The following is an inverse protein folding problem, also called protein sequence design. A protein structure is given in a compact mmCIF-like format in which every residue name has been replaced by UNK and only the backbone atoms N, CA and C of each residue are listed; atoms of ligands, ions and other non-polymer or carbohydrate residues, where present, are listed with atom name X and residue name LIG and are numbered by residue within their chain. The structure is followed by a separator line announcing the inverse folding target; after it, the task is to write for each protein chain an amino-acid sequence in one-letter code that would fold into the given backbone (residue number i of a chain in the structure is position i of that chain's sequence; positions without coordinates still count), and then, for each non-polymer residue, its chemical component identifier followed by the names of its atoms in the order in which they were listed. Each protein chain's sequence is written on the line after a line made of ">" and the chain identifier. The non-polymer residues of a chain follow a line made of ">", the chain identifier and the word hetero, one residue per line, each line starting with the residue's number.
data_IF_829214983214
#
_entry.id   IF_829214983214
#
_cell.length_a   1.000
_cell.length_b   1.000
_cell.length_c   1.000
_cell.angle_alpha   90.00
_cell.angle_beta   90.00
_cell.angle_gamma   90.00
#
_symmetry.space_group_name_H-M   'P 1'
#
loop_
_entity.id
_entity.type
_entity.pdbx_description
1 polymer ?
#
# COMPACT_ATOMS: atom_id res chain seq x y z
N UNK A 1 49.72 -7.81 107.63
CA UNK A 1 49.02 -6.94 108.14
C UNK A 1 48.87 -6.27 107.04
N UNK A 2 47.36 -5.88 107.53
CA UNK A 2 46.50 -4.75 106.92
C UNK A 2 45.90 -4.24 105.71
N UNK A 3 45.13 -3.79 104.99
CA UNK A 3 43.71 -3.44 105.80
C UNK A 3 42.92 -3.49 105.09
N UNK A 4 41.78 -4.49 105.02
CA UNK A 4 40.32 -3.90 104.58
C UNK A 4 39.66 -2.81 104.37
N UNK A 5 38.95 -2.14 102.89
CA UNK A 5 38.19 -1.11 102.56
C UNK A 5 37.48 -1.41 101.74
N UNK A 6 36.01 -1.17 102.24
CA UNK A 6 35.17 -1.92 101.31
C UNK A 6 34.50 -1.29 100.05
N UNK A 7 33.99 -1.42 99.26
CA UNK A 7 34.03 -0.38 97.96
C UNK A 7 32.48 0.12 98.20
N UNK A 8 32.12 1.53 98.02
CA UNK A 8 31.01 1.98 98.29
C UNK A 8 30.03 1.32 96.68
N UNK A 9 28.64 1.23 97.10
CA UNK A 9 27.77 1.02 95.72
C UNK A 9 27.17 2.10 95.30
N UNK A 10 27.51 2.80 94.06
CA UNK A 10 26.33 4.11 93.86
C UNK A 10 25.51 3.41 93.54
N UNK A 11 24.67 3.61 93.79
CA UNK A 11 22.90 3.47 93.24
C UNK A 11 22.81 4.41 91.84
N UNK A 12 22.74 4.21 90.74
CA UNK A 12 23.00 4.43 89.23
C UNK A 12 21.34 4.81 89.06
N UNK A 13 20.97 5.99 89.88
CA UNK A 13 19.08 6.12 89.55
C UNK A 13 18.50 5.80 87.88
N UNK A 14 18.25 4.94 87.52
CA UNK A 14 17.22 4.67 86.42
C UNK A 14 16.65 5.82 86.35
N UNK A 15 16.49 7.22 85.15
CA UNK A 15 15.45 7.55 85.15
C UNK A 15 14.46 7.13 83.92
N UNK A 16 13.69 6.60 84.31
CA UNK A 16 12.63 6.26 83.09
C UNK A 16 11.94 7.07 81.96
N UNK A 17 12.58 7.09 80.90
CA UNK A 17 12.56 7.82 79.64
C UNK A 17 11.11 8.02 79.52
N UNK A 18 10.16 8.83 79.76
CA UNK A 18 8.56 9.24 79.06
C UNK A 18 8.53 9.03 77.44
N UNK A 19 7.96 7.82 77.31
CA UNK A 19 7.81 8.00 75.95
C UNK A 19 6.71 8.86 75.46
N UNK A 20 7.13 9.98 74.98
CA UNK A 20 5.69 11.24 74.58
C UNK A 20 5.01 10.28 73.23
N UNK A 21 3.83 10.46 74.36
CA UNK A 21 2.49 9.62 72.98
C UNK A 21 2.47 10.66 72.41
N UNK A 22 2.90 10.73 71.12
CA UNK A 22 2.39 12.22 69.74
C UNK A 22 1.08 11.52 69.58
N UNK A 23 0.13 12.69 70.21
CA UNK A 23 -1.06 12.41 69.31
C UNK A 23 -1.46 11.93 68.21
N UNK A 24 -2.34 10.88 68.22
CA UNK A 24 -2.52 10.37 66.65
C UNK A 24 -3.71 11.15 66.32
N UNK A 25 -3.82 12.13 65.45
CA UNK A 25 -4.68 13.06 64.78
C UNK A 25 -5.40 11.77 64.00
N UNK A 26 -6.63 11.60 64.23
CA UNK A 26 -7.31 11.13 63.45
C UNK A 26 -7.66 11.51 61.80
N UNK A 27 -7.94 10.64 60.96
CA UNK A 27 -8.47 11.20 59.50
C UNK A 27 -10.16 12.12 59.57
N UNK A 28 -10.05 13.05 59.09
CA UNK A 28 -11.75 13.62 59.20
C UNK A 28 -12.10 12.91 58.09
N UNK A 29 -13.43 12.95 58.05
CA UNK A 29 -14.55 12.16 56.91
C UNK A 29 -14.45 13.09 55.64
N UNK A 30 -14.39 14.46 55.67
CA UNK A 30 -13.56 15.17 54.67
C UNK A 30 -12.66 15.62 53.94
N UNK A 31 -11.32 14.95 54.91
CA UNK A 31 -10.60 14.86 54.10
C UNK A 31 -10.45 13.17 53.39
N UNK A 32 -11.19 12.45 53.73
CA UNK A 32 -11.53 11.09 53.11
C UNK A 32 -11.82 11.48 51.83
N UNK A 33 -13.13 11.95 51.72
CA UNK A 33 -14.00 12.54 50.53
C UNK A 33 -12.69 13.21 49.63
N UNK A 34 -12.25 14.25 49.96
CA UNK A 34 -11.70 15.35 48.85
C UNK A 34 -10.50 14.66 48.25
N UNK A 35 -9.84 13.22 49.57
CA UNK A 35 -8.62 12.35 49.19
C UNK A 35 -9.01 11.27 47.67
N UNK A 36 -10.37 10.97 48.07
CA UNK A 36 -10.97 10.11 46.89
C UNK A 36 -11.41 10.80 45.23
N UNK A 37 -12.16 12.21 45.72
CA UNK A 37 -12.31 12.74 44.90
C UNK A 37 -11.06 12.97 43.98
N UNK A 38 -9.77 13.62 44.97
CA UNK A 38 -8.51 14.11 43.80
C UNK A 38 -8.07 12.47 42.76
N UNK A 39 -8.28 11.51 43.53
CA UNK A 39 -7.45 9.87 43.08
C UNK A 39 -8.21 10.03 42.08
N UNK A 40 -10.02 10.14 41.83
CA UNK A 40 -11.00 10.17 41.06
C UNK A 40 -10.87 11.09 39.51
N UNK A 41 -10.12 11.94 39.96
CA UNK A 41 -9.87 12.92 39.01
C UNK A 41 -8.27 12.76 38.22
N UNK A 42 -7.68 12.60 38.99
CA UNK A 42 -6.74 11.87 38.31
C UNK A 42 -6.44 11.11 37.26
N UNK A 43 -7.28 9.70 37.61
CA UNK A 43 -7.45 8.42 37.14
C UNK A 43 -7.90 8.59 35.87
N UNK A 44 -9.35 9.40 36.10
CA UNK A 44 -10.20 10.30 34.49
C UNK A 44 -9.24 10.92 33.68
N UNK A 45 -8.34 11.53 34.26
CA UNK A 45 -7.59 12.46 33.41
C UNK A 45 -6.42 11.66 32.98
N UNK A 46 -5.60 10.57 33.43
CA UNK A 46 -4.61 9.68 32.96
C UNK A 46 -5.68 8.57 32.14
N UNK A 47 -7.17 7.78 32.46
CA UNK A 47 -7.47 7.47 30.81
C UNK A 47 -7.83 8.37 29.82
N UNK A 48 -8.10 9.33 30.12
CA UNK A 48 -8.24 10.78 28.58
C UNK A 48 -6.79 10.69 27.69
N UNK A 49 -6.13 10.77 28.65
CA UNK A 49 -4.57 10.08 27.97
C UNK A 49 -4.21 9.59 27.10
N UNK A 50 -4.83 8.38 27.63
CA UNK A 50 -4.01 7.06 27.22
C UNK A 50 -5.47 6.72 25.91
N UNK A 51 -6.79 7.40 26.17
CA UNK A 51 -7.66 7.00 24.79
C UNK A 51 -6.92 7.41 23.61
N UNK A 52 -6.38 9.37 24.38
CA UNK A 52 -6.22 10.27 23.03
C UNK A 52 -4.73 9.74 22.26
N UNK A 53 -4.37 8.91 22.94
CA UNK A 53 -2.83 8.49 22.55
C UNK A 53 -3.20 7.20 22.07
N UNK A 54 -4.17 6.39 22.39
CA UNK A 54 -4.67 5.30 21.34
C UNK A 54 -5.36 5.40 19.68
N UNK A 55 -6.12 6.47 19.72
CA UNK A 55 -6.46 7.17 18.76
C UNK A 55 -5.82 7.77 17.77
N UNK A 56 -4.55 8.44 18.48
CA UNK A 56 -3.36 9.12 17.39
C UNK A 56 -2.62 7.66 16.69
N UNK A 57 -2.48 6.60 17.77
CA UNK A 57 -1.73 5.55 17.02
C UNK A 57 -2.23 5.11 16.16
N UNK A 58 -3.64 4.35 16.02
CA UNK A 58 -4.44 3.90 15.29
C UNK A 58 -4.38 5.09 13.78
N UNK A 59 -4.77 6.58 14.01
CA UNK A 59 -4.33 6.83 12.70
C UNK A 59 -3.16 7.54 12.28
N UNK A 60 -2.27 7.23 12.81
CA UNK A 60 -0.81 7.29 12.28
C UNK A 60 -0.34 5.52 11.70
N UNK A 61 -1.13 4.70 12.07
CA UNK A 61 -0.64 3.05 11.94
C UNK A 61 -1.71 3.14 10.34
N UNK A 62 -2.77 3.44 10.42
CA UNK A 62 -3.68 3.47 8.82
C UNK A 62 -3.11 4.38 7.97
N UNK A 63 -2.69 5.20 8.29
CA UNK A 63 -1.84 6.38 6.88
C UNK A 63 -0.60 5.75 6.63
N UNK A 64 -0.08 5.36 7.37
CA UNK A 64 1.67 4.24 7.22
C UNK A 64 1.20 2.58 6.42
N UNK A 65 -0.23 2.17 6.43
CA UNK A 65 -0.60 0.83 5.73
C UNK A 65 -0.88 1.50 4.01
N UNK A 66 -1.99 2.92 4.24
CA UNK A 66 -1.90 3.18 3.05
C UNK A 66 -0.94 3.71 2.42
N UNK A 67 -0.04 4.42 2.50
CA UNK A 67 1.44 4.83 2.01
C UNK A 67 2.14 3.46 1.71
N UNK A 68 2.16 2.36 2.14
CA UNK A 68 2.69 1.21 2.28
C UNK A 68 2.15 0.25 0.86
N UNK A 69 0.68 0.26 1.03
CA UNK A 69 0.22 -0.35 -0.03
C UNK A 69 0.51 0.90 -1.36
N UNK A 70 0.12 1.93 -1.55
CA UNK A 70 0.21 2.38 -2.57
C UNK A 70 1.75 2.26 -3.10
N UNK A 71 2.99 2.78 -2.26
CA UNK A 71 4.40 2.11 -2.91
C UNK A 71 4.29 0.74 -3.21
N UNK A 72 3.83 -0.55 -2.33
CA UNK A 72 3.59 -1.79 -3.07
C UNK A 72 2.76 -1.65 -4.57
N UNK A 73 1.63 -1.10 -4.95
CA UNK A 73 0.84 -0.92 -6.00
C UNK A 73 1.96 -0.62 -7.52
N UNK A 74 2.82 0.99 -6.92
CA UNK A 74 3.11 1.42 -7.62
C UNK A 74 4.61 0.46 -7.94
N UNK A 75 5.02 -0.39 -7.44
CA UNK A 75 5.99 -1.11 -7.58
C UNK A 75 5.47 -2.37 -8.90
N UNK A 76 4.08 -3.08 -8.25
CA UNK A 76 3.50 -4.02 -9.09
C UNK A 76 3.08 -3.43 -10.52
N UNK A 77 2.90 -2.09 -10.42
CA UNK A 77 2.79 -1.83 -11.75
C UNK A 77 4.18 -1.73 -12.78
N UNK A 78 4.98 -1.34 -12.40
CA UNK A 78 6.22 -0.84 -13.02
C UNK A 78 6.81 -2.61 -13.35
N UNK A 79 6.78 -3.43 -12.17
CA UNK A 79 7.36 -4.55 -12.65
C UNK A 79 5.48 -5.79 -13.69
N UNK A 80 4.72 -5.07 -13.91
CA UNK A 80 4.08 -5.47 -14.80
C UNK A 80 4.51 -5.29 -15.94
N UNK A 81 4.76 -3.69 -16.30
CA UNK A 81 4.95 -2.74 -17.47
C UNK A 81 6.82 -3.91 -17.45
N UNK A 82 7.31 -4.01 -16.67
CA UNK A 82 8.51 -4.56 -16.98
C UNK A 82 9.07 -6.00 -17.84
N UNK A 83 7.75 -6.67 -17.48
CA UNK A 83 7.66 -7.97 -17.51
C UNK A 83 6.70 -7.72 -18.91
N UNK A 84 6.33 -6.84 -19.62
CA UNK A 84 5.40 -7.07 -20.77
C UNK A 84 5.68 -8.06 -21.31
N UNK A 85 4.93 -8.95 -22.39
CA UNK A 85 5.39 -9.65 -23.58
C UNK A 85 4.51 -9.95 -24.41
N UNK A 86 4.93 -9.61 -25.44
CA UNK A 86 4.39 -9.89 -26.98
C UNK A 86 4.11 -11.25 -26.86
N UNK A 87 2.85 -11.71 -27.41
CA UNK A 87 2.08 -13.18 -27.91
C UNK A 87 1.60 -13.38 -29.37
N UNK A 88 1.75 -12.19 -30.14
CA UNK A 88 1.02 -12.23 -31.29
C UNK A 88 -0.32 -12.88 -31.63
N UNK A 89 -1.17 -12.90 -30.52
CA UNK A 89 -2.74 -13.30 -29.95
C UNK A 89 -3.48 -11.89 -30.28
N UNK A 90 -3.17 -11.24 -28.96
CA UNK A 90 -3.54 -10.55 -28.38
C UNK A 90 -2.66 -9.39 -28.37
N UNK A 91 -3.04 -7.84 -28.26
CA UNK A 91 -2.59 -6.44 -28.07
C UNK A 91 -1.49 -6.99 -26.66
N UNK A 92 -0.20 -6.34 -26.76
CA UNK A 92 0.88 -6.65 -25.62
C UNK A 92 0.67 -5.53 -24.68
N UNK A 93 -0.29 -4.17 -25.03
CA UNK A 93 -0.39 -3.24 -23.69
C UNK A 93 -1.84 -2.69 -24.61
N UNK A 94 -2.74 -2.60 -24.15
CA UNK A 94 -3.69 -1.86 -24.37
C UNK A 94 -5.13 -0.96 -23.34
N UNK A 95 -5.10 0.43 -23.79
CA UNK A 95 -5.88 0.94 -22.88
C UNK A 95 -6.73 1.67 -23.60
N UNK A 96 -8.68 1.48 -23.26
CA UNK A 96 -9.65 1.25 -23.22
C UNK A 96 -10.26 2.65 -23.07
N UNK A 97 -9.78 3.56 -22.54
CA UNK A 97 -10.11 4.77 -21.72
C UNK A 97 -10.54 4.52 -20.20
N UNK A 98 -10.72 3.38 -19.99
CA UNK A 98 -11.16 2.65 -18.19
C UNK A 98 -9.86 1.78 -17.94
N UNK A 99 -9.97 1.21 -18.63
CA UNK A 99 -9.39 -0.42 -18.13
C UNK A 99 -7.35 -0.24 -19.10
N UNK A 100 -6.85 -0.48 -18.19
CA UNK A 100 -5.54 -1.03 -18.95
C UNK A 100 -5.45 -1.99 -18.81
N UNK A 101 -4.87 -3.02 -19.59
CA UNK A 101 -4.59 -4.59 -20.11
C UNK A 101 -3.42 -4.63 -20.49
N UNK A 102 -3.07 -5.50 -19.61
CA UNK A 102 -1.54 -6.26 -20.74
C UNK A 102 -1.25 -7.71 -20.48
N UNK A 103 -0.40 -8.25 -21.09
CA UNK A 103 0.22 -9.40 -21.34
C UNK A 103 1.58 -9.42 -20.68
N UNK A 104 2.03 -10.18 -19.45
CA UNK A 104 3.00 -10.49 -18.98
C UNK A 104 3.46 -12.01 -18.88
N UNK A 105 4.71 -12.23 -18.94
CA UNK A 105 5.50 -13.12 -18.58
C UNK A 105 5.29 -13.68 -17.22
N UNK A 106 4.53 -14.77 -17.25
CA UNK A 106 4.49 -15.75 -16.05
C UNK A 106 5.98 -15.93 -15.25
N UNK A 107 6.51 -15.74 -13.82
CA UNK A 107 7.63 -16.14 -13.93
C UNK A 107 7.50 -17.79 -13.33
N UNK A 108 6.28 -17.76 -12.57
CA UNK A 108 6.18 -19.38 -11.93
C UNK A 108 5.36 -20.59 -12.89
N UNK A 109 5.50 -20.34 -13.97
CA UNK A 109 5.04 -21.97 -14.87
C UNK A 109 6.01 -21.71 -16.07
N UNK A 110 7.27 -20.96 -15.69
CA UNK A 110 8.60 -21.16 -16.26
C UNK A 110 9.48 -22.44 -15.94
N UNK A 111 9.09 -22.71 -14.47
CA UNK A 111 9.61 -23.74 -13.65
C UNK A 111 9.42 -24.67 -14.30
N UNK A 112 8.74 -25.47 -14.91
CA UNK A 112 7.83 -26.63 -14.65
C UNK A 112 7.59 -26.91 -16.21
N UNK A 113 7.69 -26.50 -17.06
CA UNK A 113 6.93 -26.91 -18.66
C UNK A 113 8.31 -26.02 -19.71
N UNK A 114 8.82 -26.12 -19.75
CA UNK A 114 10.23 -24.94 -20.05
C UNK A 114 9.58 -23.78 -21.03
N UNK A 115 8.11 -24.00 -21.24
CA UNK A 115 7.83 -22.96 -21.99
C UNK A 115 7.53 -21.61 -20.98
N UNK A 116 7.59 -20.32 -21.47
CA UNK A 116 7.94 -19.17 -20.51
C UNK A 116 5.92 -18.86 -20.45
N UNK A 117 5.38 -19.02 -19.40
CA UNK A 117 3.78 -18.65 -19.19
C UNK A 117 3.32 -17.44 -19.38
N UNK A 118 2.37 -17.04 -19.92
CA UNK A 118 1.66 -16.07 -20.11
C UNK A 118 0.36 -15.52 -19.08
N UNK A 119 0.72 -14.21 -18.48
CA UNK A 119 -0.09 -13.76 -17.18
C UNK A 119 -1.40 -12.57 -18.70
N UNK A 120 -2.44 -12.70 -18.47
CA UNK A 120 -3.15 -10.78 -18.72
C UNK A 120 -3.50 -10.60 -16.94
N UNK A 121 -2.97 -9.85 -17.28
CA UNK A 121 -3.15 -8.44 -16.05
C UNK A 121 -3.97 -7.24 -16.39
N UNK A 122 -4.78 -6.54 -15.78
CA UNK A 122 -5.75 -5.24 -16.03
C UNK A 122 -5.57 -4.26 -14.44
N UNK A 123 -5.57 -3.33 -15.30
CA UNK A 123 -5.82 -1.97 -14.16
C UNK A 123 -6.62 -0.95 -14.16
N UNK A 124 -7.35 -0.61 -13.06
CA UNK A 124 -8.77 0.29 -13.44
C UNK A 124 -8.71 0.75 -12.40
N UNK A 125 -9.44 1.81 -12.28
CA UNK A 125 -10.37 2.73 -11.28
C UNK A 125 -11.43 2.50 -11.26
N UNK A 126 -11.87 1.72 -9.92
CA UNK A 126 -13.26 1.15 -9.49
C UNK A 126 -13.58 1.62 -8.45
N UNK A 127 -15.11 2.23 -8.26
CA UNK A 127 -15.66 2.63 -6.75
C UNK A 127 -14.66 3.73 -6.28
N UNK A 128 -13.59 4.64 -6.46
CA UNK A 128 -12.43 5.26 -5.87
C UNK A 128 -11.03 4.16 -5.25
N UNK A 129 -11.15 3.35 -6.06
CA UNK A 129 -10.47 2.33 -5.70
C UNK A 129 -9.46 1.72 -6.95
N UNK A 130 -7.97 1.84 -6.80
CA UNK A 130 -7.08 1.70 -7.59
C UNK A 130 -6.62 0.33 -7.75
N UNK A 131 -7.16 -0.39 -8.66
CA UNK A 131 -7.15 -2.07 -8.79
C UNK A 131 -6.70 -2.34 -9.90
N UNK A 132 -6.03 -3.72 -9.26
CA UNK A 132 -5.53 -4.74 -10.10
C UNK A 132 -6.11 -5.95 -10.36
N UNK A 133 -6.32 -6.73 -11.50
CA UNK A 133 -6.78 -7.79 -11.83
C UNK A 133 -5.50 -8.77 -12.24
N UNK A 134 -5.74 -10.06 -12.46
CA UNK A 134 -4.80 -10.70 -12.99
C UNK A 134 -5.44 -12.67 -13.21
N UNK A 135 -5.08 -12.71 -14.96
CA UNK A 135 -5.41 -14.32 -15.09
C UNK A 135 -3.96 -14.79 -15.10
N UNK A 136 -4.12 -15.81 -14.79
CA UNK A 136 -2.91 -17.21 -14.83
C UNK A 136 -3.25 -18.45 -15.38
N UNK A 137 -2.11 -19.50 -15.31
CA UNK A 137 -2.22 -20.51 -16.13
C UNK A 137 -3.16 -20.33 -17.77
N UNK A 138 -2.77 -19.73 -18.05
CA UNK A 138 -2.93 -19.55 -19.42
C UNK A 138 -1.80 -20.18 -20.98
N UNK A 139 -2.66 -21.54 -20.88
CA UNK A 139 -1.28 -22.36 -21.77
C UNK A 139 -2.19 -22.91 -22.74
N UNK A 140 -2.92 -21.74 -23.81
CA UNK A 140 -3.84 -21.98 -25.00
C UNK A 140 -3.78 -20.59 -25.47
N UNK A 141 -3.85 -20.64 -26.85
CA UNK A 141 -4.30 -19.17 -27.65
C UNK A 141 -5.62 -18.88 -27.12
N UNK A 142 -6.84 -19.74 -26.51
CA UNK A 142 -8.17 -19.49 -26.03
C UNK A 142 -8.59 -18.99 -25.03
N UNK A 143 -7.49 -19.86 -24.33
CA UNK A 143 -7.43 -19.32 -22.98
C UNK A 143 -7.01 -18.15 -22.94
N UNK A 144 -5.70 -17.52 -23.10
CA UNK A 144 -5.83 -15.93 -23.34
C UNK A 144 -6.20 -15.30 -24.00
N UNK A 145 -7.22 -15.51 -25.14
CA UNK A 145 -8.25 -14.61 -25.93
C UNK A 145 -9.32 -14.42 -24.66
N UNK A 146 -9.82 -15.73 -24.12
CA UNK A 146 -10.81 -15.63 -23.29
C UNK A 146 -10.41 -14.77 -22.04
N UNK A 147 -8.91 -15.08 -20.80
CA UNK A 147 -8.66 -14.19 -20.28
C UNK A 147 -8.79 -12.65 -20.56
N UNK A 148 -8.56 -11.87 -21.85
CA UNK A 148 -8.39 -11.07 -21.98
C UNK A 148 -9.50 -10.23 -22.77
N UNK A 149 -10.12 -10.58 -22.80
CA UNK A 149 -12.37 -10.27 -22.91
C UNK A 149 -12.41 -10.31 -21.94
N UNK A 150 -12.02 -11.23 -20.83
CA UNK A 150 -12.56 -11.31 -19.31
C UNK A 150 -12.03 -9.77 -18.73
N UNK A 151 -10.93 -9.64 -18.62
CA UNK A 151 -10.07 -8.66 -18.15
C UNK A 151 -10.73 -7.22 -18.83
N UNK A 152 -11.48 -6.78 -19.73
CA UNK A 152 -12.16 -6.01 -20.67
C UNK A 152 -13.65 -5.64 -20.03
N UNK A 153 -14.13 -6.92 -19.61
CA UNK A 153 -15.78 -6.44 -19.14
C UNK A 153 -15.66 -6.66 -17.58
N UNK A 154 -14.27 -7.40 -16.93
CA UNK A 154 -13.96 -6.49 -15.58
C UNK A 154 -13.92 -5.39 -15.38
N UNK A 155 -12.86 -4.33 -16.18
CA UNK A 155 -13.18 -3.10 -16.13
C UNK A 155 -14.05 -2.38 -15.95
N UNK A 156 -15.43 -2.72 -17.11
CA UNK A 156 -16.18 -1.99 -17.22
C UNK A 156 -17.30 -2.37 -16.40
N UNK A 157 -17.59 -3.65 -15.50
CA UNK A 157 -18.30 -4.59 -14.77
C UNK A 157 -17.56 -5.32 -13.98
N UNK A 158 -17.19 -5.15 -12.64
CA UNK A 158 -16.84 -6.48 -11.86
C UNK A 158 -17.91 -7.77 -11.48
N UNK A 159 -17.49 -8.47 -11.71
CA UNK A 159 -18.67 -9.51 -10.92
C UNK A 159 -18.21 -10.43 -9.87
N UNK A 160 -18.79 -10.91 -8.87
CA UNK A 160 -18.44 -11.52 -7.73
C UNK A 160 -17.17 -12.19 -7.64
N UNK A 161 -17.30 -13.67 -8.97
CA UNK A 161 -16.80 -14.18 -9.75
C UNK A 161 -14.77 -14.03 -9.55
N UNK A 162 -14.80 -12.35 -10.45
CA UNK A 162 -13.65 -11.76 -10.06
C UNK A 162 -13.16 -11.42 -9.04
N UNK A 163 -13.78 -12.04 -7.97
CA UNK A 163 -12.90 -11.22 -6.30
C UNK A 163 -11.83 -11.74 -5.98
N UNK A 164 -11.64 -13.67 -6.37
CA UNK A 164 -10.66 -13.95 -6.03
C UNK A 164 -9.28 -13.33 -6.67
N UNK A 165 -9.76 -13.02 -8.37
CA UNK A 165 -8.65 -12.31 -9.23
C UNK A 165 -7.69 -10.76 -9.05
N UNK A 166 -8.95 -10.49 -8.02
CA UNK A 166 -8.50 -8.95 -8.27
C UNK A 166 -7.61 -8.39 -6.65
N UNK A 167 -7.31 -7.32 -6.73
CA UNK A 167 -6.67 -6.58 -5.28
C UNK A 167 -6.96 -5.13 -5.48
N UNK A 168 -7.52 -4.02 -4.55
CA UNK A 168 -7.57 -3.14 -4.26
C UNK A 168 -6.31 -2.80 -3.76
N UNK A 169 -5.81 -1.64 -4.48
CA UNK A 169 -4.29 -1.24 -3.99
C UNK A 169 -3.98 0.29 -3.44
N UNK A 170 -5.11 0.92 -4.04
CA UNK A 170 -5.03 2.25 -3.22
C UNK A 170 -6.71 3.15 -3.38
N UNK A 171 -6.31 3.84 -2.59
CA UNK A 171 -7.87 5.22 -3.08
C UNK A 171 -7.24 6.05 -3.92
N UNK A 172 -7.90 6.35 -5.21
CA UNK A 172 -8.04 7.49 -5.99
C UNK A 172 -9.10 8.22 -6.07
N UNK A 173 -9.01 9.23 -6.75
CA UNK A 173 -9.96 10.48 -7.37
C UNK A 173 -10.46 10.20 -8.50
N UNK A 174 -9.84 9.51 -9.24
CA UNK A 174 -8.86 9.85 -11.05
C UNK A 174 -7.98 9.01 -10.89
N UNK A 175 -7.64 8.40 -12.48
CA UNK A 175 -6.58 7.70 -12.77
C UNK A 175 -6.72 8.48 -14.55
N UNK A 176 -5.07 8.43 -14.85
CA UNK A 176 -4.51 8.61 -16.75
C UNK A 176 -3.66 8.20 -17.09
N UNK A 177 -3.61 7.29 -18.67
CA UNK A 177 -2.48 6.77 -18.91
C UNK A 177 -2.51 7.61 -20.16
N UNK A 178 -1.34 7.80 -19.83
CA UNK A 178 -0.71 8.36 -21.73
C UNK A 178 0.31 7.56 -22.21
N UNK A 179 1.01 7.52 -23.66
CA UNK A 179 2.10 6.11 -23.94
C UNK A 179 2.70 7.82 -24.68
N UNK A 180 3.77 7.35 -24.57
CA UNK A 180 5.11 8.10 -25.23
C UNK A 180 5.54 7.78 -26.45
N UNK A 181 5.52 8.01 -27.45
CA UNK A 181 5.98 7.56 -28.74
C UNK A 181 5.93 9.10 -29.66
N UNK A 182 7.63 8.93 -30.75
CA UNK A 182 7.86 9.72 -30.96
C UNK A 182 8.13 10.74 -30.89
N UNK A 183 8.89 11.35 -29.58
CA UNK A 183 9.10 12.33 -28.95
C UNK A 183 7.77 13.00 -27.74
N UNK A 184 6.76 12.64 -27.88
CA UNK A 184 5.84 13.10 -27.41
C UNK A 184 4.92 12.44 -26.70
N UNK A 185 3.81 13.03 -25.72
CA UNK A 185 3.30 12.08 -24.74
C UNK A 185 1.74 12.38 -25.93
N UNK A 186 1.06 11.16 -25.92
CA UNK A 186 -0.56 11.08 -26.53
C UNK A 186 -1.04 10.05 -25.54
N UNK A 187 -2.65 10.65 -25.72
CA UNK A 187 -3.66 10.13 -25.34
C UNK A 187 -3.63 8.41 -25.86
N UNK A 188 -3.74 7.56 -25.58
CA UNK A 188 -3.66 6.00 -25.90
C UNK A 188 -4.65 5.89 -26.87
N UNK A 189 -6.10 6.25 -26.48
CA UNK A 189 -7.29 6.47 -27.44
C UNK A 189 -7.37 7.63 -29.12
N UNK A 190 -5.97 8.01 -28.91
CA UNK A 190 -6.38 9.31 -30.28
C UNK A 190 -5.87 8.28 -31.28
N UNK A 191 -6.40 8.47 -32.13
CA UNK A 191 -6.08 7.40 -33.78
C UNK A 191 -4.80 8.14 -34.35
N UNK A 192 -3.68 8.89 -33.79
CA UNK A 192 -2.33 9.39 -34.52
C UNK A 192 -1.54 8.02 -34.25
N UNK A 193 -1.78 7.10 -33.20
CA UNK A 193 -0.97 5.86 -33.23
C UNK A 193 -1.25 5.03 -34.38
N UNK A 194 -1.87 5.09 -35.53
CA UNK A 194 -2.41 4.34 -36.40
C UNK A 194 -1.92 4.76 -37.73
N UNK A 195 -1.06 5.89 -37.48
CA UNK A 195 -0.72 6.10 -39.26
C UNK A 195 -0.06 4.85 -40.09
N UNK A 196 -0.67 4.23 -40.77
CA UNK A 196 -0.44 3.23 -42.01
C UNK A 196 1.00 4.19 -42.56
N UNK A 197 2.12 3.64 -42.24
CA UNK A 197 2.95 3.96 -43.01
C UNK A 197 3.29 3.88 -44.19
N UNK A 198 3.42 5.06 -44.97
CA UNK A 198 3.28 5.84 -46.05
C UNK A 198 3.67 4.80 -46.87
N UNK A 199 4.14 3.77 -46.66
CA UNK A 199 5.29 3.27 -48.30
C UNK A 199 4.47 1.61 -48.16
N UNK A 200 3.02 1.14 -47.80
CA UNK A 200 2.32 0.11 -47.79
C UNK A 200 2.10 0.09 -49.61
N UNK A 201 2.37 -0.40 -50.57
CA UNK A 201 1.52 -0.59 -51.83
C UNK A 201 -0.03 -0.76 -51.67
N UNK A 202 -0.91 0.05 -52.31
CA UNK A 202 -2.02 -0.12 -52.37
C UNK A 202 -2.73 -1.31 -53.09
N UNK A 203 -3.23 -2.20 -52.10
CA UNK A 203 -3.57 -3.82 -52.74
C UNK A 203 -3.20 -5.02 -51.90
N UNK A 204 -2.13 -4.64 -50.44
CA UNK A 204 -2.16 -6.27 -49.62
C UNK A 204 -3.39 -5.68 -48.82
N UNK A 205 -4.03 -6.75 -48.62
CA UNK A 205 -5.45 -6.93 -47.40
C UNK A 205 -4.65 -7.28 -46.42
N UNK A 206 -5.01 -6.51 -45.58
CA UNK A 206 -4.73 -6.21 -44.02
C UNK A 206 -5.14 -7.36 -43.71
N UNK A 207 -4.70 -8.48 -43.55
CA UNK A 207 -4.68 -10.08 -42.82
C UNK A 207 -3.83 -10.00 -41.34
N UNK A 208 -3.26 -8.74 -40.78
CA UNK A 208 -2.73 -8.57 -39.48
C UNK A 208 -3.74 -8.28 -38.94
N UNK A 209 -4.57 -8.33 -37.85
CA UNK A 209 -4.96 -7.50 -36.90
C UNK A 209 -3.93 -6.93 -36.26
N UNK A 210 -4.20 -5.48 -36.26
CA UNK A 210 -3.29 -4.36 -35.88
C UNK A 210 -3.21 -4.19 -34.49
N UNK A 211 -2.15 -5.00 -33.98
CA UNK A 211 -1.98 -5.60 -32.53
C UNK A 211 -1.37 -4.30 -31.92
N UNK A 212 -1.39 -3.08 -32.25
CA UNK A 212 -0.95 -2.00 -31.86
C UNK A 212 0.71 -2.19 -31.59
N UNK A 213 1.71 -1.15 -32.02
CA UNK A 213 2.91 -0.80 -31.33
C UNK A 213 2.80 -0.45 -30.00
N UNK A 214 3.62 -1.18 -29.40
CA UNK A 214 4.14 -1.38 -27.91
C UNK A 214 5.00 0.28 -27.49
N UNK A 215 3.99 1.33 -26.69
CA UNK A 215 4.83 2.44 -26.73
C UNK A 215 6.75 2.67 -25.80
N UNK A 216 7.23 3.47 -26.37
CA UNK A 216 8.41 3.50 -25.74
C UNK A 216 8.32 3.73 -24.54
N UNK A 217 7.25 4.54 -24.09
CA UNK A 217 6.88 5.20 -22.70
C UNK A 217 5.56 4.90 -21.66
N UNK A 218 5.38 4.75 -20.35
CA UNK A 218 3.44 4.96 -20.16
C UNK A 218 3.37 5.55 -18.42
N UNK A 219 3.13 6.35 -19.04
CA UNK A 219 2.67 7.33 -17.81
C UNK A 219 1.51 7.39 -17.10
N UNK A 220 1.89 7.05 -15.60
CA UNK A 220 0.22 7.03 -15.20
C UNK A 220 0.20 8.21 -14.22
N UNK A 221 -0.98 9.36 -13.83
CA UNK A 221 -1.13 9.55 -13.31
C UNK A 221 -2.30 9.64 -12.06
N UNK A 222 -2.20 9.24 -11.15
CA UNK A 222 -3.39 9.07 -10.08
C UNK A 222 -3.70 10.22 -9.11
N UNK A 223 -5.20 10.67 -9.07
CA UNK A 223 -5.46 11.58 -8.38
C UNK A 223 -6.02 10.72 -7.12
N UNK A 224 -4.69 11.55 -5.68
CA UNK A 224 -5.46 11.21 -4.32
C UNK A 224 -6.03 12.57 -4.14
N UNK A 225 -6.75 11.65 -3.30
CA UNK A 225 -8.20 12.67 -2.64
C UNK A 225 -7.67 12.99 -1.28
N UNK A 226 -8.23 14.27 -1.62
CA UNK A 226 -7.86 15.33 -0.03
C UNK A 226 -8.10 14.30 1.30
N UNK A 227 -7.40 14.35 2.33
CA UNK A 227 -7.57 13.34 3.52
C UNK A 227 -6.88 12.03 3.44
N UNK A 228 -6.01 11.83 2.38
CA UNK A 228 -4.77 10.31 2.24
C UNK A 228 -4.06 11.33 3.18
N UNK A 229 -3.06 10.31 3.37
CA UNK A 229 -1.84 10.44 3.94
C UNK A 229 -1.04 11.64 2.77
N UNK A 230 -1.02 11.11 1.66
CA UNK A 230 -0.56 12.09 0.32
C UNK A 230 -1.96 12.55 -0.60
N UNK A 231 -1.77 13.75 -0.98
CA UNK A 231 -3.03 14.44 -1.93
C UNK A 231 -2.40 14.94 -3.08
N UNK A 232 -3.12 14.91 -4.05
CA UNK A 232 -3.22 15.81 -5.58
C UNK A 232 -2.49 14.63 -6.61
N UNK A 233 -1.69 15.36 -7.93
CA UNK A 233 -1.65 14.43 -8.86
C UNK A 233 -0.27 13.53 -8.15
N UNK A 234 -0.11 12.32 -8.52
CA UNK A 234 1.10 11.41 -8.34
C UNK A 234 1.11 10.95 -9.97
N UNK A 235 2.26 11.49 -10.49
CA UNK A 235 2.71 10.97 -11.84
C UNK A 235 3.44 10.05 -10.85
N UNK A 236 3.72 8.91 -12.08
CA UNK A 236 4.28 7.62 -12.22
C UNK A 236 5.09 7.50 -13.98
N UNK A 237 6.29 7.77 -14.15
CA UNK A 237 6.77 7.02 -15.80
C UNK A 237 7.17 6.27 -15.18
N UNK A 238 6.91 4.93 -16.98
CA UNK A 238 8.01 3.71 -17.07
C UNK A 238 8.31 4.25 -18.73
N UNK A 239 9.51 3.67 -18.68
CA UNK A 239 10.52 3.62 -20.06
C UNK A 239 10.51 2.38 -20.61
N UNK A 240 10.01 1.84 -21.18
CA UNK A 240 10.46 0.35 -22.03
C UNK A 240 11.84 0.17 -21.84
N UNK A 241 12.47 -0.91 -21.48
CA UNK A 241 13.71 -1.29 -21.31
C UNK A 241 14.53 -1.66 -22.73
N UNK A 242 15.21 -0.38 -23.10
CA UNK A 242 16.11 -0.69 -24.56
C UNK A 242 16.99 -1.67 -24.00
N UNK A 243 17.43 -3.26 -24.55
CA UNK A 243 18.17 -3.61 -24.56
C UNK A 243 19.32 -3.46 -25.67
N UNK A 244 20.08 -2.67 -25.08
CA UNK A 244 21.42 -2.08 -25.66
C UNK A 244 21.72 -1.97 -27.01
N UNK A 245 21.04 -1.45 -27.33
CA UNK A 245 21.38 -0.82 -28.48
C UNK A 245 22.50 0.82 -28.82
N UNK A 246 23.23 0.18 -28.16
CA UNK A 246 24.32 1.44 -28.11
C UNK A 246 24.87 1.93 -29.71
N UNK A 247 24.11 2.93 -29.65
CA UNK A 247 24.48 3.85 -31.06
C UNK A 247 25.95 4.47 -30.79
N UNK A 248 27.18 3.54 -31.70
CA UNK A 248 28.36 3.98 -32.00
C UNK A 248 28.27 5.10 -32.80
#
# INVERSE_FOLDING_TARGET
>A
MHHLHPPHHLLQARHPLAAACRPQRGFTLIELLVAIAVMGLMSYMSWQALDGMSRTESITRQRADDLLALQAGLGQWAADLDAIQETGAVPALDFDGRTLRLTRRDPLESAGTGSPGVRVVAWTLQQGQWTRWQATGLQTLTALNQAWEQAARWGQRPVPEDAAQQVAVAKSGGWQVFYFRGDTWTNPLSADGTAPAADSPAGTPATGRNLGTLPDGVRLILTLSPGQTVTGDLVRDWARPVLGGGKS
#
